data_IF_660372496680
#
_entry.id   IF_660372496680
#
_cell.length_a   1.000
_cell.length_b   1.000
_cell.length_c   1.000
_cell.angle_alpha   90.00
_cell.angle_beta   90.00
_cell.angle_gamma   90.00
#
_symmetry.space_group_name_H-M   'P 1'
#
loop_
_entity.id
_entity.type
_entity.pdbx_description
1 polymer ?
#
# COMPACT_ATOMS: atom_id res chain seq x y z
N UNK A 1 5.92 4.65 -61.44
CA UNK A 1 5.95 5.61 -60.68
C UNK A 1 3.86 5.33 -59.99
N UNK A 2 3.31 4.49 -59.69
CA UNK A 2 2.35 4.00 -58.43
C UNK A 2 2.29 2.81 -58.43
N UNK A 3 2.80 2.72 -56.98
CA UNK A 3 3.04 1.22 -56.54
C UNK A 3 1.41 1.44 -56.00
N UNK A 4 0.80 -0.05 -56.35
CA UNK A 4 -0.44 -0.17 -54.86
C UNK A 4 -0.29 -1.79 -55.55
N UNK A 5 0.60 -2.20 -54.23
CA UNK A 5 0.32 -4.28 -54.28
C UNK A 5 -0.50 -4.05 -53.24
N UNK A 6 -1.57 -4.88 -53.75
CA UNK A 6 -2.48 -5.17 -52.57
C UNK A 6 -2.42 -6.36 -51.86
N UNK A 7 -1.63 -6.39 -50.85
CA UNK A 7 -1.58 -8.22 -50.07
C UNK A 7 -2.81 -8.94 -49.71
N UNK A 8 -3.30 -9.56 -50.00
CA UNK A 8 -4.18 -9.91 -49.46
C UNK A 8 -4.82 -10.28 -47.74
N UNK A 9 -5.36 -9.89 -47.14
CA UNK A 9 -5.68 -10.56 -45.81
C UNK A 9 -5.57 -11.99 -44.99
N UNK A 10 -4.10 -11.72 -44.34
CA UNK A 10 -4.37 -12.65 -43.47
C UNK A 10 -2.73 -12.19 -42.32
N UNK A 11 -3.02 -12.74 -41.14
CA UNK A 11 -1.99 -12.59 -40.39
C UNK A 11 -1.88 -11.37 -39.21
N UNK A 12 -3.24 -11.69 -38.29
CA UNK A 12 -2.44 -10.90 -36.77
C UNK A 12 -2.21 -9.67 -36.15
N UNK A 13 -3.33 -9.04 -35.93
CA UNK A 13 -3.15 -8.35 -34.70
C UNK A 13 -4.13 -7.35 -34.14
N UNK A 14 -5.30 -8.10 -34.32
CA UNK A 14 -6.28 -7.92 -33.17
C UNK A 14 -6.07 -8.36 -31.49
N UNK A 15 -5.02 -7.81 -31.69
CA UNK A 15 -4.81 -8.00 -29.75
C UNK A 15 -5.08 -6.69 -29.36
N UNK A 16 -6.60 -6.59 -28.31
CA UNK A 16 -7.18 -5.96 -27.78
C UNK A 16 -6.14 -5.13 -26.66
N UNK A 17 -5.44 -3.93 -26.60
CA UNK A 17 -4.43 -3.93 -25.47
C UNK A 17 -5.37 -3.60 -24.09
N UNK A 18 -5.03 -4.83 -23.52
CA UNK A 18 -5.98 -4.57 -22.10
C UNK A 18 -5.04 -3.81 -21.02
N UNK A 19 -5.29 -2.39 -21.38
CA UNK A 19 -4.51 -1.89 -19.82
C UNK A 19 -5.10 -1.99 -18.30
N UNK A 20 -5.37 -3.65 -17.86
CA UNK A 20 -5.55 -3.96 -16.56
C UNK A 20 -4.66 -3.05 -15.63
N UNK A 21 -4.81 -1.85 -15.72
CA UNK A 21 -3.88 -1.03 -14.16
C UNK A 21 -4.84 -1.73 -12.68
N UNK A 22 -4.71 -2.83 -12.72
CA UNK A 22 -5.54 -3.64 -11.14
C UNK A 22 -4.55 -3.16 -10.18
N UNK A 23 -4.84 -2.20 -9.07
CA UNK A 23 -4.63 -1.98 -7.62
C UNK A 23 -5.69 -3.23 -7.41
N UNK A 24 -4.93 -3.91 -6.49
CA UNK A 24 -5.02 -5.05 -5.52
C UNK A 24 -6.22 -4.77 -4.35
N UNK A 25 -7.39 -4.60 -3.90
CA UNK A 25 -8.00 -4.56 -2.45
C UNK A 25 -8.06 -5.47 -2.06
N UNK A 26 -7.64 -5.33 -0.40
CA UNK A 26 -7.47 -7.07 0.30
C UNK A 26 -7.59 -6.69 2.02
N UNK A 27 -7.57 -7.51 2.23
CA UNK A 27 -7.50 -7.41 3.84
C UNK A 27 -6.01 -7.10 4.10
N UNK A 28 -6.13 -6.29 5.33
CA UNK A 28 -4.73 -6.03 5.34
C UNK A 28 -3.76 -6.94 5.59
N UNK A 29 -2.64 -6.72 5.61
CA UNK A 29 -1.53 -7.60 5.34
C UNK A 29 0.39 -6.81 5.70
N UNK A 30 0.59 -6.66 6.77
CA UNK A 30 1.71 -6.14 7.23
C UNK A 30 3.01 -6.15 5.79
N UNK A 31 3.68 -7.64 5.50
CA UNK A 31 4.47 -8.04 4.95
C UNK A 31 4.19 -7.06 3.28
N UNK A 32 2.71 -7.17 3.05
CA UNK A 32 2.20 -6.64 1.52
C UNK A 32 2.78 -5.15 1.50
N UNK A 33 2.80 -4.48 2.76
CA UNK A 33 2.87 -3.51 2.96
C UNK A 33 4.57 -2.90 3.03
N UNK A 34 5.02 -3.40 3.83
CA UNK A 34 6.18 -3.99 3.67
C UNK A 34 7.15 -3.89 2.65
N UNK A 35 6.09 -5.08 1.62
CA UNK A 35 7.32 -5.37 0.59
C UNK A 35 6.91 -4.49 -0.66
N UNK A 36 5.36 -3.66 -0.89
CA UNK A 36 5.60 -2.59 -1.53
C UNK A 36 6.31 -1.51 -1.67
N UNK A 37 6.28 -1.18 -0.47
CA UNK A 37 7.18 0.35 0.17
C UNK A 37 8.36 -0.13 -0.01
N UNK A 38 9.19 -1.28 -0.08
CA UNK A 38 10.59 -1.76 -0.30
C UNK A 38 11.08 -1.24 -1.38
N UNK A 39 9.88 -1.23 -2.59
CA UNK A 39 9.99 -1.41 -3.92
C UNK A 39 9.19 0.29 -4.52
N UNK A 40 9.32 1.34 -3.30
CA UNK A 40 9.22 2.49 -3.70
C UNK A 40 7.49 2.95 -4.07
N UNK A 41 6.50 1.63 -3.42
CA UNK A 41 5.08 1.76 -4.14
C UNK A 41 4.13 2.02 -2.21
N UNK A 42 4.14 3.15 -2.50
CA UNK A 42 3.04 3.48 -1.49
C UNK A 42 1.55 2.88 -1.34
N UNK A 43 1.07 2.71 -0.11
CA UNK A 43 -0.12 1.71 -0.25
C UNK A 43 -0.84 2.70 0.30
N UNK A 44 -2.29 2.67 -0.04
CA UNK A 44 -3.31 3.02 0.81
C UNK A 44 -3.74 2.34 1.71
N UNK A 45 -4.46 2.62 3.19
CA UNK A 45 -4.77 2.19 3.94
C UNK A 45 -6.40 2.30 4.63
N UNK A 46 -7.02 1.90 4.82
CA UNK A 46 -8.35 2.17 5.65
C UNK A 46 -8.69 1.22 6.46
N UNK A 47 -9.43 1.67 7.64
CA UNK A 47 -10.06 1.15 8.84
C UNK A 47 -11.12 2.17 9.13
N UNK A 48 -11.46 1.28 10.41
CA UNK A 48 -12.75 2.27 10.70
C UNK A 48 -12.75 2.07 12.64
N UNK A 49 -13.01 2.99 13.23
CA UNK A 49 -13.46 3.26 14.63
C UNK A 49 -15.20 2.69 14.66
N UNK A 50 -15.87 2.87 15.89
CA UNK A 50 -17.37 3.12 15.88
C UNK A 50 -18.13 4.11 15.68
N UNK A 51 -17.52 5.00 15.26
CA UNK A 51 -18.42 6.17 14.37
C UNK A 51 -18.29 6.86 12.91
N UNK A 52 -16.95 6.31 12.56
CA UNK A 52 -16.40 6.69 11.21
C UNK A 52 -14.98 5.40 10.43
N UNK A 53 -15.81 5.72 9.56
CA UNK A 53 -14.18 5.12 8.32
C UNK A 53 -13.14 6.37 8.16
N UNK A 54 -11.78 6.13 7.74
CA UNK A 54 -10.89 6.61 7.45
C UNK A 54 -9.86 5.64 6.70
N UNK A 55 -9.21 6.46 5.88
CA UNK A 55 -8.24 5.87 4.64
C UNK A 55 -6.96 6.88 4.77
N UNK A 56 -5.51 6.52 4.59
CA UNK A 56 -4.28 7.19 4.77
C UNK A 56 -3.76 6.50 3.93
N UNK A 57 -2.26 6.82 3.49
CA UNK A 57 -1.31 6.87 2.27
C UNK A 57 -0.14 6.14 3.90
N UNK A 58 0.08 4.81 3.74
CA UNK A 58 1.81 4.37 4.03
C UNK A 58 2.71 4.69 2.95
N UNK A 59 3.85 5.06 3.24
CA UNK A 59 4.52 5.33 2.03
C UNK A 59 6.55 5.44 2.72
N UNK A 60 6.16 4.54 3.76
CA UNK A 60 7.52 4.38 4.54
C UNK A 60 7.54 3.56 5.77
N UNK A 61 8.71 2.76 5.97
CA UNK A 61 8.73 1.55 6.87
C UNK A 61 9.99 1.98 7.76
N UNK A 62 9.96 1.03 9.20
CA UNK A 62 11.10 1.46 9.89
C UNK A 62 10.85 0.35 10.53
N UNK A 63 12.23 -0.10 11.37
CA UNK A 63 12.49 -1.56 12.33
C UNK A 63 12.80 -0.93 13.88
N UNK A 64 12.26 -1.43 14.34
CA UNK A 64 13.14 -0.87 15.75
C UNK A 64 13.64 -2.52 16.40
N UNK A 65 14.76 -2.35 17.37
CA UNK A 65 15.11 -3.78 18.12
C UNK A 65 14.74 -3.19 19.37
N UNK A 66 13.76 -4.12 20.30
CA UNK A 66 12.99 -3.82 21.39
C UNK A 66 13.88 -5.40 22.18
N UNK A 67 14.28 -4.60 23.10
CA UNK A 67 15.27 -5.57 24.27
C UNK A 67 13.81 -5.91 25.39
N UNK A 68 14.00 -7.27 25.82
CA UNK A 68 13.60 -7.36 27.26
C UNK A 68 14.03 -6.78 28.23
N UNK A 69 13.38 -6.27 29.37
CA UNK A 69 13.39 -5.50 30.52
C UNK A 69 15.15 -6.62 31.38
N UNK A 70 15.42 -7.47 31.01
CA UNK A 70 16.60 -7.90 31.54
C UNK A 70 17.78 -8.72 30.29
N UNK A 71 17.36 -7.81 29.11
CA UNK A 71 17.91 -7.59 28.31
C UNK A 71 18.24 -8.82 27.31
N UNK A 72 17.82 -10.16 27.79
CA UNK A 72 18.37 -11.89 27.93
C UNK A 72 18.27 -11.83 26.04
N UNK A 73 16.89 -11.46 25.71
CA UNK A 73 16.18 -11.58 24.38
C UNK A 73 15.99 -10.16 23.92
N UNK A 74 15.98 -10.27 22.62
CA UNK A 74 15.45 -9.37 21.58
C UNK A 74 14.46 -9.25 20.07
N UNK A 75 13.51 -8.64 20.09
CA UNK A 75 12.56 -8.59 18.63
C UNK A 75 12.93 -7.69 18.10
N UNK A 76 12.96 -7.59 16.89
CA UNK A 76 12.52 -6.57 15.84
C UNK A 76 10.76 -6.03 15.50
N UNK A 77 10.68 -4.78 15.67
CA UNK A 77 9.14 -4.51 15.42
C UNK A 77 9.05 -3.51 14.33
N UNK A 78 7.99 -3.72 13.71
CA UNK A 78 7.61 -3.02 12.67
C UNK A 78 6.91 -1.77 12.84
N UNK A 79 7.26 -0.21 12.13
CA UNK A 79 7.01 0.90 12.22
C UNK A 79 6.17 1.08 10.82
N UNK A 80 4.93 1.63 10.30
CA UNK A 80 4.94 2.46 8.96
C UNK A 80 4.57 3.59 9.37
N UNK A 81 5.35 4.58 8.32
CA UNK A 81 5.39 5.75 8.29
C UNK A 81 3.73 5.97 7.55
N UNK A 82 2.75 6.66 8.43
CA UNK A 82 1.88 7.00 7.80
C UNK A 82 1.27 8.59 7.74
N UNK A 83 0.86 8.94 6.28
CA UNK A 83 0.12 10.29 6.00
C UNK A 83 -1.28 10.43 6.00
N UNK A 84 -1.96 11.16 7.45
CA UNK A 84 -3.08 10.81 7.35
C UNK A 84 -4.12 11.73 6.26
N UNK A 85 -3.48 12.68 5.87
CA UNK A 85 -4.03 13.41 4.47
C UNK A 85 -4.68 14.89 5.85
N UNK A 86 -4.37 14.83 6.40
CA UNK A 86 -4.50 16.14 7.24
C UNK A 86 -3.66 17.14 7.02
N UNK A 87 -2.96 17.84 6.47
CA UNK A 87 -2.09 18.80 6.00
C UNK A 87 -0.83 18.34 6.99
N UNK A 88 -0.35 17.17 7.16
CA UNK A 88 1.11 17.06 7.88
C UNK A 88 0.45 16.72 9.73
N UNK A 89 -0.65 17.10 10.03
CA UNK A 89 -1.28 16.86 11.48
C UNK A 89 -0.97 15.16 12.04
N UNK A 90 -0.60 14.78 13.01
CA UNK A 90 -0.37 13.47 13.13
C UNK A 90 0.41 12.86 12.18
N UNK A 91 0.91 13.27 11.05
CA UNK A 91 1.49 12.05 10.15
C UNK A 91 2.84 11.59 11.16
N UNK A 92 3.24 10.17 10.88
CA UNK A 92 4.85 9.74 11.30
C UNK A 92 4.58 8.25 11.50
N UNK A 93 5.47 7.98 12.59
CA UNK A 93 5.73 6.31 12.39
C UNK A 93 4.56 5.75 13.29
N UNK A 94 4.14 5.06 13.05
CA UNK A 94 3.04 3.86 13.80
C UNK A 94 3.73 2.50 13.35
N UNK A 95 2.69 1.79 14.90
CA UNK A 95 2.93 0.44 14.98
C UNK A 95 2.33 -0.03 13.81
N UNK A 96 2.44 -1.04 13.18
CA UNK A 96 2.36 -1.86 12.24
C UNK A 96 0.89 -2.55 12.46
N UNK A 97 0.52 -2.76 13.49
CA UNK A 97 -0.90 -3.75 14.04
C UNK A 97 -2.11 -2.48 14.66
N UNK A 98 -1.06 -1.01 15.10
CA UNK A 98 -2.02 0.01 16.05
C UNK A 98 -2.07 1.34 15.49
N UNK A 99 -3.17 1.52 14.60
CA UNK A 99 -3.22 2.74 13.80
C UNK A 99 -4.42 3.46 14.42
N UNK A 100 -3.62 4.30 15.50
CA UNK A 100 -4.20 5.76 16.87
C UNK A 100 -3.44 6.46 16.55
N UNK A 101 -4.57 7.71 15.31
CA UNK A 101 -3.71 8.83 15.18
C UNK A 101 -4.82 9.60 16.39
N UNK A 102 -3.67 10.77 17.52
CA UNK A 102 -4.28 11.33 18.79
C UNK A 102 -5.30 10.59 18.85
N UNK A 103 -6.03 10.52 19.25
CA UNK A 103 -7.53 10.13 20.09
C UNK A 103 -8.38 9.29 19.36
N UNK A 104 -8.02 9.24 17.89
CA UNK A 104 -8.72 8.25 16.90
C UNK A 104 -8.27 7.03 16.66
N UNK A 105 -8.47 5.81 17.07
CA UNK A 105 -7.87 4.39 16.45
C UNK A 105 -9.16 3.62 15.37
N UNK A 106 -8.31 3.69 14.35
CA UNK A 106 -8.79 2.97 13.19
C UNK A 106 -8.22 1.42 13.43
N UNK A 107 -8.49 0.66 14.19
CA UNK A 107 -8.29 -0.50 14.18
C UNK A 107 -9.12 -1.76 13.54
N UNK A 108 -10.06 -1.11 13.26
CA UNK A 108 -11.42 -1.89 13.03
C UNK A 108 -11.29 -2.26 11.17
N UNK A 109 -11.98 -3.21 11.16
CA UNK A 109 -11.65 -4.05 9.62
C UNK A 109 -11.20 -2.93 8.60
N UNK A 110 -9.54 -3.60 9.03
CA UNK A 110 -8.61 -3.12 8.57
C UNK A 110 -7.98 -3.26 6.55
N UNK A 111 -8.21 -2.55 5.89
CA UNK A 111 -7.57 -3.35 4.39
C UNK A 111 -6.82 -2.38 3.95
N UNK A 112 -6.58 -2.64 2.76
CA UNK A 112 -5.40 -2.04 2.22
C UNK A 112 -5.50 -2.17 0.80
N UNK A 113 -5.07 -1.02 -0.37
CA UNK A 113 -5.10 -1.39 -1.51
C UNK A 113 -3.96 -0.75 -2.04
N UNK A 114 -3.28 -2.09 -2.78
CA UNK A 114 -1.89 -2.01 -3.07
C UNK A 114 -1.64 -1.99 -4.96
N UNK A 115 -0.31 -2.30 -5.19
CA UNK A 115 0.10 -2.54 -6.80
C UNK A 115 -0.19 -1.10 -7.51
N UNK A 116 -0.26 0.06 -6.72
CA UNK A 116 -0.16 0.99 -7.20
C UNK A 116 1.00 1.65 -8.06
N UNK A 117 0.10 1.92 -9.20
CA UNK A 117 1.82 1.73 -10.55
C UNK A 117 1.02 2.56 -11.96
N UNK A 118 2.07 3.46 -12.59
CA UNK A 118 1.48 4.24 -13.48
C UNK A 118 1.24 3.28 -14.39
#
# INVERSE_FOLDING_TARGET
MKISNSIPNSLLLNAPVFWEEVTTFSDYNSATVESEISVGRPVLLSGKNNSSGHAWVADGYQTDKIFSSNCNNSWTYLYFHMNWGWNGYLDGYYSFDNWTAGSSSYNDNKKMTYNIKP
#
